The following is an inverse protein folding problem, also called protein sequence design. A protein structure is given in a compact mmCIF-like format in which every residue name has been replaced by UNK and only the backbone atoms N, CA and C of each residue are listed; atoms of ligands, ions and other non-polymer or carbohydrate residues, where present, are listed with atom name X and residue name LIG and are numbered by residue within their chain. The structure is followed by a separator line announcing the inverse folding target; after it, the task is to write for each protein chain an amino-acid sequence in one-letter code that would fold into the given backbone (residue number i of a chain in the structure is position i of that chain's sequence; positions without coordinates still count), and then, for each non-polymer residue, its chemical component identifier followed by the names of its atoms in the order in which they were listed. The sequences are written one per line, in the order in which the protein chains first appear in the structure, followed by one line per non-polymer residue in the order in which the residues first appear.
data_IF_448185290366
#
_entry.id   IF_448185290366
#
_cell.length_a   1.000
_cell.length_b   1.000
_cell.length_c   1.000
_cell.angle_alpha   90.00
_cell.angle_beta   90.00
_cell.angle_gamma   90.00
#
_symmetry.space_group_name_H-M   'P 1'
#
loop_
_entity.id
_entity.type
_entity.pdbx_description
1 polymer ?
#
# COMPACT_ATOMS: atom_id res chain seq x y z
N UNK A 1 3.53 21.95 6.79
CA UNK A 1 3.05 20.42 6.66
C UNK A 1 1.73 20.45 7.58
N UNK A 2 0.88 19.60 7.57
CA UNK A 2 -0.75 19.72 8.01
C UNK A 2 -1.18 18.14 7.72
N UNK A 3 -1.24 17.60 9.34
CA UNK A 3 -2.38 16.17 9.08
C UNK A 3 -3.47 16.41 8.28
N UNK A 4 -3.95 15.58 7.39
CA UNK A 4 -5.52 15.78 6.85
C UNK A 4 -6.27 14.11 6.90
N UNK A 5 -7.50 13.94 7.08
CA UNK A 5 -8.29 13.06 7.07
C UNK A 5 -8.98 13.50 6.08
N UNK A 6 -9.65 11.81 5.67
CA UNK A 6 -10.62 11.31 4.97
C UNK A 6 -11.32 10.16 4.93
N UNK A 7 -12.03 9.96 4.19
CA UNK A 7 -13.13 8.71 4.04
C UNK A 7 -12.89 7.90 2.65
N UNK A 8 -11.96 6.68 2.70
CA UNK A 8 -12.31 5.82 1.57
C UNK A 8 -13.84 5.69 1.00
N UNK A 9 -13.69 5.32 0.08
CA UNK A 9 -14.99 4.96 -0.94
C UNK A 9 -15.67 3.88 -0.04
N UNK A 10 -15.26 2.87 0.50
CA UNK A 10 -15.65 2.16 1.39
C UNK A 10 -15.44 2.35 3.07
N UNK A 11 -15.36 3.25 3.49
CA UNK A 11 -16.02 4.24 4.50
C UNK A 11 -14.65 3.96 5.60
N UNK A 12 -13.50 3.77 5.56
CA UNK A 12 -12.08 3.60 5.82
C UNK A 12 -11.67 5.13 6.48
N UNK A 13 -11.46 5.97 7.48
CA UNK A 13 -10.86 7.10 7.98
C UNK A 13 -9.39 6.92 7.81
N UNK A 14 -8.83 7.37 6.67
CA UNK A 14 -6.71 7.24 6.86
C UNK A 14 -6.79 8.77 6.59
N UNK A 15 -5.42 8.37 6.94
CA UNK A 15 -4.76 10.03 7.56
C UNK A 15 -3.71 10.53 6.69
N UNK A 16 -3.20 11.13 6.23
CA UNK A 16 -2.27 11.65 5.56
C UNK A 16 -1.47 12.90 6.19
N UNK A 17 -0.44 13.36 5.65
CA UNK A 17 0.75 14.29 5.83
C UNK A 17 0.80 14.87 4.57
N UNK A 18 0.63 16.15 4.42
CA UNK A 18 0.09 17.43 3.29
C UNK A 18 1.18 18.62 3.45
N UNK A 19 2.85 18.27 2.53
CA UNK A 19 3.14 19.54 2.69
C UNK A 19 2.87 20.42 1.46
N UNK A 20 2.39 21.67 1.48
CA UNK A 20 1.87 22.57 0.35
C UNK A 20 2.94 23.00 0.00
N UNK A 21 2.70 22.99 -1.51
CA UNK A 21 3.62 23.92 -2.73
C UNK A 21 2.80 25.00 -2.84
N UNK A 22 3.62 26.22 -3.08
CA UNK A 22 3.02 27.50 -2.54
C UNK A 22 1.91 27.56 -4.04
N UNK A 23 2.12 27.20 -5.46
CA UNK A 23 1.33 27.47 -6.44
C UNK A 23 0.57 26.39 -6.96
N UNK A 24 0.32 25.08 -6.33
CA UNK A 24 -0.65 24.01 -6.72
C UNK A 24 -0.62 23.54 -7.79
N UNK A 25 0.49 23.77 -8.58
CA UNK A 25 0.46 23.67 -9.93
C UNK A 25 0.90 21.73 -10.26
N UNK A 26 1.85 21.60 -9.47
CA UNK A 26 2.22 19.98 -9.24
C UNK A 26 1.85 19.05 -7.40
N UNK A 27 1.12 18.13 -7.42
CA UNK A 27 1.20 17.40 -6.42
C UNK A 27 2.15 16.18 -6.60
N UNK A 28 3.33 15.51 -6.08
CA UNK A 28 3.79 14.12 -5.48
C UNK A 28 2.75 13.48 -4.46
N UNK A 29 2.10 12.34 -4.77
CA UNK A 29 1.11 11.67 -3.75
C UNK A 29 1.78 10.49 -3.60
N UNK A 30 2.46 9.98 -2.36
CA UNK A 30 3.19 9.21 -2.27
C UNK A 30 2.07 7.91 -1.67
N UNK A 31 2.15 6.48 -2.07
CA UNK A 31 1.73 5.64 -1.30
C UNK A 31 2.61 4.86 -0.61
N UNK A 32 3.11 4.70 0.72
CA UNK A 32 4.20 3.75 0.99
C UNK A 32 4.24 2.03 1.15
N UNK A 33 4.77 1.17 1.21
CA UNK A 33 4.83 -0.35 1.39
C UNK A 33 4.69 -0.84 2.70
N UNK A 34 4.20 -1.97 2.82
CA UNK A 34 4.12 -2.69 4.02
C UNK A 34 4.18 -2.39 5.17
N UNK A 35 2.98 -1.89 6.17
CA UNK A 35 3.34 -1.69 7.54
C UNK A 35 4.00 -0.43 7.66
N UNK A 36 4.27 0.51 6.86
CA UNK A 36 4.95 2.05 6.57
C UNK A 36 3.83 2.47 7.22
N UNK A 37 4.20 4.13 7.71
CA UNK A 37 3.47 4.54 8.44
C UNK A 37 4.15 6.18 8.75
N UNK A 38 4.20 7.57 8.77
CA UNK A 38 4.59 8.79 8.74
C UNK A 38 5.46 8.85 10.09
N UNK A 39 5.34 8.33 10.88
CA UNK A 39 5.99 8.13 12.31
C UNK A 39 7.30 7.57 12.11
N UNK A 40 7.77 6.68 11.35
CA UNK A 40 8.54 5.92 10.99
C UNK A 40 9.46 6.30 9.87
N UNK A 41 9.13 7.00 8.89
CA UNK A 41 9.23 7.55 7.45
C UNK A 41 9.65 8.44 7.52
N UNK A 42 10.73 8.64 7.98
CA UNK A 42 11.90 9.82 8.06
C UNK A 42 12.18 10.94 6.49
N UNK A 43 12.25 9.80 5.73
CA UNK A 43 12.50 10.06 4.37
C UNK A 43 11.22 11.02 3.65
N UNK A 44 9.70 10.65 4.15
CA UNK A 44 8.79 11.15 3.52
C UNK A 44 8.76 13.01 4.34
N UNK A 45 9.22 12.92 6.06
CA UNK A 45 9.27 14.84 5.94
C UNK A 45 10.99 15.52 4.87
N UNK A 46 12.16 14.76 4.54
CA UNK A 46 12.83 15.28 3.86
C UNK A 46 12.43 15.21 2.29
N UNK A 47 11.10 14.49 1.76
CA UNK A 47 11.20 15.01 0.95
C UNK A 47 9.90 16.09 0.81
N UNK A 48 9.21 15.61 1.67
CA UNK A 48 8.10 16.78 1.83
C UNK A 48 8.61 18.19 1.95
N UNK A 49 9.74 18.52 2.77
CA UNK A 49 10.15 19.58 2.40
C UNK A 49 11.45 20.21 1.08
N UNK A 50 11.64 19.20 1.01
CA UNK A 50 12.70 19.35 -0.31
C UNK A 50 11.45 19.88 -1.76
N UNK A 51 10.30 19.10 -1.71
CA UNK A 51 9.63 19.09 -2.92
C UNK A 51 8.70 20.49 -2.47
N UNK A 52 7.97 20.75 -1.15
CA UNK A 52 7.38 22.03 -0.92
C UNK A 52 8.31 23.19 -1.21
N UNK A 53 9.82 23.44 -0.74
CA UNK A 53 10.23 24.26 -1.28
C UNK A 53 9.89 24.85 -3.02
N UNK A 54 10.47 23.45 -3.08
CA UNK A 54 10.36 23.83 -4.88
C UNK A 54 9.10 24.05 -5.61
N UNK A 55 7.71 24.44 -5.04
CA UNK A 55 6.55 24.85 -5.07
C UNK A 55 5.31 23.63 -5.44
N UNK A 56 6.44 22.24 -5.40
CA UNK A 56 5.50 21.09 -5.36
C UNK A 56 4.81 20.39 -4.09
N UNK A 57 3.75 20.23 -4.01
CA UNK A 57 2.83 19.30 -3.47
C UNK A 57 3.09 18.19 -2.84
N UNK A 58 3.54 17.67 -1.70
CA UNK A 58 3.67 15.90 -1.66
C UNK A 58 2.39 16.11 -0.08
N UNK A 59 2.28 15.03 -0.82
CA UNK A 59 0.98 13.93 0.32
C UNK A 59 1.80 12.57 1.03
N UNK A 60 2.00 11.92 1.71
CA UNK A 60 2.42 11.20 2.38
C UNK A 60 0.88 10.13 2.58
N UNK A 61 0.47 9.64 1.80
CA UNK A 61 -0.99 8.73 2.27
C UNK A 61 -0.71 7.71 3.10
N UNK A 62 -1.48 7.43 4.27
CA UNK A 62 -1.36 6.33 4.47
C UNK A 62 -2.84 5.31 3.78
N UNK A 63 -2.25 4.01 4.33
CA UNK A 63 -3.27 2.73 3.14
C UNK A 63 -3.73 1.95 4.49
N UNK A 64 -4.81 1.21 4.19
CA UNK A 64 -5.24 0.27 5.49
C UNK A 64 -4.11 -0.43 5.50
N UNK A 65 -3.28 -0.56 5.11
CA UNK A 65 -1.91 -1.39 5.77
C UNK A 65 -0.76 -0.75 6.33
N UNK A 66 -0.91 0.36 6.63
CA UNK A 66 -0.15 1.34 7.84
C UNK A 66 -0.48 0.56 9.05
N UNK A 67 1.00 0.36 9.50
CA UNK A 67 1.42 -0.50 10.84
C UNK A 67 1.04 -1.66 10.45
N UNK A 68 2.07 -2.65 11.41
CA UNK A 68 1.58 -4.21 11.64
C UNK A 68 0.25 -4.41 11.60
N UNK A 69 -0.73 -3.67 12.46
CA UNK A 69 -1.85 -3.98 13.41
C UNK A 69 -2.42 -2.85 14.07
N UNK A 70 -3.83 -2.32 13.38
CA UNK A 70 -4.08 -1.29 14.18
C UNK A 70 -6.02 -1.45 14.02
N UNK A 71 -6.33 -0.12 14.47
CA UNK A 71 -7.96 -0.43 14.42
C UNK A 71 -8.43 1.09 13.79
N UNK A 72 -8.74 1.49 12.83
CA UNK A 72 -9.21 2.38 11.70
C UNK A 72 -10.48 2.55 11.94
N UNK A 73 -11.32 4.06 12.23
CA UNK A 73 -12.52 4.52 12.17
C UNK A 73 -13.09 3.93 10.98
N UNK A 74 -14.36 3.26 10.87
CA UNK A 74 -15.49 3.59 10.06
C UNK A 74 -16.56 4.68 9.96
N UNK A 75 -16.68 5.00 8.71
CA UNK A 75 -17.87 6.30 8.65
C UNK A 75 -19.20 5.81 9.24
N UNK A 76 -19.41 4.38 9.79
CA UNK A 76 -20.85 4.43 10.60
C UNK A 76 -20.48 4.53 11.82
N UNK A 77 -18.75 4.81 12.21
CA UNK A 77 -18.75 4.79 13.87
C UNK A 77 -18.04 3.78 14.43
N UNK A 78 -17.78 2.44 13.65
CA UNK A 78 -16.96 1.07 13.90
C UNK A 78 -15.60 1.53 14.25
N UNK A 79 -14.65 0.19 14.51
CA UNK A 79 -13.62 0.11 14.10
C UNK A 79 -13.26 -1.09 13.33
N UNK A 80 -12.82 -1.09 12.48
CA UNK A 80 -12.46 -2.04 11.62
C UNK A 80 -10.65 -2.31 12.01
N UNK A 81 -10.47 -3.53 11.96
CA UNK A 81 -8.91 -4.15 12.57
C UNK A 81 -8.31 -4.13 10.92
N UNK A 82 -7.13 -3.82 10.85
CA UNK A 82 -6.40 -3.19 9.74
C UNK A 82 -5.20 -3.59 10.04
N UNK A 83 -4.58 -2.81 9.07
CA UNK A 83 -3.05 -3.41 9.22
C UNK A 83 -2.31 -4.05 7.89
N UNK A 84 -0.74 -4.01 7.89
CA UNK A 84 -0.34 -4.80 7.06
C UNK A 84 -0.55 -6.87 7.18
N UNK A 85 -0.92 -7.15 8.93
CA UNK A 85 -1.10 -8.11 9.06
C UNK A 85 -2.45 -9.22 8.30
N UNK A 86 -3.63 -7.84 8.14
CA UNK A 86 -4.50 -7.97 7.76
C UNK A 86 -5.02 -7.71 6.26
N UNK A 87 -4.03 -6.52 5.71
CA UNK A 87 -4.38 -6.59 4.69
C UNK A 87 -4.76 -7.26 3.06
N UNK A 88 -6.07 -6.50 2.41
CA UNK A 88 -6.29 -7.26 1.19
C UNK A 88 -5.75 -6.30 0.32
N UNK A 89 -5.31 -6.98 -0.96
CA UNK A 89 -4.57 -6.38 -1.79
C UNK A 89 -4.93 -5.48 -2.76
N UNK A 90 -6.33 -5.85 -3.23
CA UNK A 90 -6.98 -5.26 -4.04
C UNK A 90 -8.01 -4.31 -3.20
N UNK A 91 -8.40 -4.15 -1.99
CA UNK A 91 -9.10 -3.29 -1.51
C UNK A 91 -7.95 -2.03 -1.36
N UNK A 92 -6.81 -2.01 -1.53
CA UNK A 92 -5.73 -1.03 -0.90
C UNK A 92 -5.85 0.15 -2.25
N UNK A 93 -6.44 -0.06 -3.39
CA UNK A 93 -7.12 0.66 -4.82
C UNK A 93 -7.87 2.00 -4.41
N UNK A 94 -8.80 1.35 -3.21
CA UNK A 94 -9.84 2.81 -2.27
C UNK A 94 -8.82 3.67 -1.88
N UNK A 95 -7.84 3.30 -1.31
CA UNK A 95 -6.94 3.99 -0.48
C UNK A 95 -6.31 4.81 -1.34
N UNK A 96 -5.86 4.50 -2.30
CA UNK A 96 -4.91 5.17 -3.45
C UNK A 96 -5.63 6.03 -3.99
N UNK A 97 -7.05 5.47 -4.27
CA UNK A 97 -7.94 6.27 -4.61
C UNK A 97 -8.55 8.14 -3.84
N UNK A 98 -8.41 7.74 -2.32
CA UNK A 98 -8.86 8.76 -1.78
C UNK A 98 -7.82 9.94 -1.96
N UNK A 99 -6.41 9.62 -1.78
CA UNK A 99 -5.17 10.53 -2.21
C UNK A 99 -4.82 10.99 -3.21
N UNK A 100 -4.94 10.19 -4.37
CA UNK A 100 -5.23 10.91 -6.06
C UNK A 100 -6.63 11.74 -5.78
N UNK A 101 -7.77 11.96 -5.15
CA UNK A 101 -8.63 12.24 -5.42
C UNK A 101 -8.95 13.49 -4.44
N UNK A 102 -8.27 13.29 -3.35
CA UNK A 102 -7.80 14.42 -2.07
C UNK A 102 -6.76 15.68 -2.88
N UNK A 103 -5.91 14.99 -3.22
CA UNK A 103 -4.82 16.15 -4.31
C UNK A 103 -6.09 16.78 -5.13
N UNK A 104 -6.78 16.43 -5.95
CA UNK A 104 -7.40 16.94 -6.92
C UNK A 104 -7.85 18.30 -6.50
N UNK A 105 -8.97 17.77 -5.22
CA UNK A 105 -9.92 18.54 -3.96
C UNK A 105 -8.88 19.37 -3.72
N UNK A 106 -7.76 19.41 -3.12
CA UNK A 106 -6.82 20.83 -2.89
C UNK A 106 -6.47 21.68 -3.95
N UNK A 107 -6.78 21.71 -5.07
CA UNK A 107 -6.53 22.05 -6.26
C UNK A 107 -5.39 22.02 -7.31
N UNK A 108 -4.70 20.93 -6.82
CA UNK A 108 -3.92 20.33 -7.88
C UNK A 108 -3.52 20.34 -9.38
N UNK A 109 -2.95 20.86 -9.91
CA UNK A 109 -3.28 20.79 -11.63
C UNK A 109 -2.70 19.35 -12.02
N UNK A 110 -1.56 19.02 -11.78
CA UNK A 110 -0.43 18.02 -12.07
C UNK A 110 -0.80 17.12 -11.05
N UNK A 111 -0.94 15.76 -11.02
CA UNK A 111 -0.71 14.31 -10.08
C UNK A 111 0.42 13.52 -10.53
N UNK A 112 1.33 13.52 -9.92
CA UNK A 112 2.25 12.37 -9.84
C UNK A 112 1.70 11.24 -8.78
N UNK A 113 1.70 10.11 -8.92
CA UNK A 113 1.54 8.89 -8.20
C UNK A 113 2.84 8.23 -7.67
N UNK A 114 3.17 8.22 -6.38
CA UNK A 114 4.97 8.25 -6.10
C UNK A 114 4.27 6.58 -5.76
N UNK A 115 4.61 5.13 -5.71
CA UNK A 115 4.75 4.15 -5.32
C UNK A 115 6.13 3.99 -4.24
N UNK A 116 6.15 3.78 -3.42
CA UNK A 116 7.45 2.99 -2.40
C UNK A 116 7.48 1.86 -2.07
N UNK A 117 8.15 1.01 -2.48
CA UNK A 117 8.26 -0.42 -2.27
C UNK A 117 7.20 -1.27 -2.84
N UNK A 118 5.85 -2.03 -1.53
CA UNK A 118 4.56 -2.03 -1.83
C UNK A 118 3.71 -1.38 -2.50
N UNK A 119 3.80 -0.19 -2.13
CA UNK A 119 3.37 0.75 -2.52
C UNK A 119 3.40 0.81 -4.19
N UNK A 120 4.57 0.72 -5.11
CA UNK A 120 4.61 0.56 -6.51
C UNK A 120 3.25 -0.59 -6.84
N UNK A 121 3.09 -1.62 -5.94
CA UNK A 121 2.41 -2.84 -6.79
C UNK A 121 0.87 -2.58 -6.73
N UNK A 122 0.44 -1.73 -5.33
CA UNK A 122 -0.84 -1.08 -5.14
C UNK A 122 -0.89 0.17 -6.09
N UNK A 123 0.45 0.80 -6.67
CA UNK A 123 -0.19 2.12 -7.35
C UNK A 123 -0.41 1.63 -9.04
N UNK A 124 0.45 0.81 -9.54
CA UNK A 124 0.32 -0.35 -10.54
C UNK A 124 -0.95 -0.71 -10.82
N UNK A 125 -1.28 -1.65 -9.57
CA UNK A 125 -3.15 -2.32 -9.41
C UNK A 125 -4.18 -0.92 -9.71
N UNK A 126 -3.92 0.10 -9.23
CA UNK A 126 -4.69 1.08 -9.43
C UNK A 126 -5.29 1.96 -10.41
N UNK A 127 -3.91 1.76 -11.32
CA UNK A 127 -3.51 2.68 -12.71
C UNK A 127 -4.43 1.75 -13.45
N UNK A 128 -4.15 0.33 -13.41
CA UNK A 128 -4.58 -0.94 -14.15
C UNK A 128 -6.13 -1.07 -14.32
N UNK A 129 -6.91 -0.24 -13.29
CA UNK A 129 -8.21 -0.31 -13.17
C UNK A 129 -8.90 1.03 -13.37
N UNK A 130 -8.00 2.27 -12.98
CA UNK A 130 -8.94 3.96 -13.05
C UNK A 130 -8.22 4.07 -14.74
N UNK A 131 -6.58 3.87 -14.74
CA UNK A 131 -6.40 4.22 -16.36
C UNK A 131 -5.74 5.54 -16.12
N UNK A 132 -5.79 6.69 -17.08
CA UNK A 132 -5.01 7.86 -16.83
C UNK A 132 -5.64 8.71 -15.90
N UNK A 133 -5.46 8.42 -14.70
CA UNK A 133 -6.28 9.35 -13.77
C UNK A 133 -5.21 10.09 -12.98
N UNK A 134 -4.02 10.02 -13.11
CA UNK A 134 -2.88 10.80 -12.96
C UNK A 134 -1.93 11.40 -14.16
N UNK A 135 -1.08 12.45 -14.03
CA UNK A 135 -0.12 12.78 -15.07
C UNK A 135 1.52 12.14 -14.86
N UNK A 136 1.27 11.31 -13.97
CA UNK A 136 3.05 10.82 -14.00
C UNK A 136 2.96 9.29 -13.45
N UNK A 137 3.93 8.58 -12.84
CA UNK A 137 4.20 7.77 -12.02
C UNK A 137 5.37 7.14 -11.79
N UNK A 138 5.81 7.47 -10.46
CA UNK A 138 7.16 7.16 -10.00
C UNK A 138 7.17 5.73 -9.43
N UNK A 139 7.82 4.69 -9.64
CA UNK A 139 8.40 3.24 -9.18
C UNK A 139 9.51 3.18 -8.13
N UNK A 140 9.78 3.45 -6.76
CA UNK A 140 10.84 3.39 -6.16
C UNK A 140 10.75 1.84 -5.39
N UNK A 141 11.71 1.16 -6.05
CA UNK A 141 12.00 -0.03 -5.58
C UNK A 141 10.85 -1.19 -5.58
N UNK A 142 10.43 -1.26 -6.45
CA UNK A 142 9.19 -2.24 -6.64
C UNK A 142 9.36 -3.64 -6.18
N UNK A 143 8.93 -4.14 -5.42
CA UNK A 143 9.21 -5.68 -5.51
C UNK A 143 8.10 -6.52 -6.17
N UNK A 144 8.64 -8.01 -6.26
CA UNK A 144 8.27 -9.08 -6.67
C UNK A 144 7.87 -10.10 -5.53
N UNK A 145 6.56 -9.34 -4.61
CA UNK A 145 6.59 -10.22 -3.36
C UNK A 145 6.06 -11.90 -3.38
N UNK A 146 5.62 -12.04 -4.37
CA UNK A 146 5.35 -13.03 -4.53
C UNK A 146 6.58 -14.47 -4.90
N UNK A 147 7.55 -13.78 -5.98
CA UNK A 147 8.83 -14.15 -6.06
C UNK A 147 9.58 -14.24 -5.16
N UNK A 148 10.23 -13.38 -4.66
CA UNK A 148 10.93 -13.61 -3.71
C UNK A 148 10.34 -13.98 -2.31
N UNK A 149 9.38 -14.17 -1.97
CA UNK A 149 8.35 -14.95 -0.58
C UNK A 149 8.73 -16.70 -1.34
N UNK A 150 8.34 -16.67 -2.72
CA UNK A 150 8.60 -18.07 -3.18
C UNK A 150 10.26 -18.54 -3.23
N UNK A 151 11.24 -18.20 -2.57
CA UNK A 151 12.48 -18.52 -3.49
C UNK A 151 13.41 -18.10 -2.03
N UNK A 152 12.87 -17.35 -1.07
CA UNK A 152 13.42 -16.68 0.05
C UNK A 152 12.83 -17.77 1.34
N UNK A 153 11.68 -17.91 1.28
CA UNK A 153 11.04 -18.46 2.67
C UNK A 153 10.90 -19.59 2.89
N UNK A 154 11.54 -20.68 3.40
CA UNK A 154 12.11 -21.87 3.68
C UNK A 154 10.86 -23.00 4.13
N UNK A 155 9.95 -22.26 4.66
CA UNK A 155 8.48 -22.81 5.38
C UNK A 155 7.41 -22.64 4.43
N UNK A 156 7.83 -21.89 2.97
CA UNK A 156 6.28 -21.52 1.71
C UNK A 156 5.60 -22.74 1.68
N UNK A 157 5.64 -24.26 1.65
CA UNK A 157 4.80 -24.86 1.33
C UNK A 157 4.09 -25.72 3.09
N UNK A 158 4.86 -25.40 3.79
CA UNK A 158 3.77 -25.67 5.06
C UNK A 158 3.19 -24.19 5.67
N UNK A 159 2.87 -22.94 5.25
CA UNK A 159 2.84 -21.80 5.58
C UNK A 159 1.59 -21.71 4.47
N UNK A 160 1.86 -21.99 2.87
CA UNK A 160 0.29 -22.24 2.36
C UNK A 160 -0.31 -23.19 2.76
N UNK A 161 0.11 -24.28 3.37
CA UNK A 161 -0.91 -25.51 3.85
C UNK A 161 -1.80 -25.29 4.65
N UNK A 162 -0.83 -24.63 5.83
CA UNK A 162 -1.58 -23.63 7.07
C UNK A 162 -2.58 -22.62 6.77
N UNK A 163 -2.25 -21.77 5.90
CA UNK A 163 -3.00 -20.76 5.76
C UNK A 163 -4.48 -21.28 4.88
N UNK A 164 -4.39 -22.34 4.12
CA UNK A 164 -5.54 -22.46 3.07
C UNK A 164 -6.32 -23.75 4.33
N UNK A 165 -5.56 -24.20 4.95
CA UNK A 165 -6.13 -25.55 6.02
C UNK A 165 -7.23 -24.29 7.19
N UNK A 166 -6.66 -23.58 7.53
CA UNK A 166 -7.55 -22.03 8.38
C UNK A 166 -8.42 -21.26 7.55
N UNK A 167 -8.44 -20.96 6.69
CA UNK A 167 -9.32 -20.47 5.57
C UNK A 167 -10.64 -21.83 5.61
N UNK A 168 -10.79 -22.49 5.26
CA UNK A 168 -11.17 -23.96 4.58
C UNK A 168 -11.93 -24.18 6.24
N UNK A 169 -12.07 -23.50 7.54
CA UNK A 169 -12.39 -23.95 8.45
C UNK A 169 -13.21 -22.76 9.16
N UNK A 170 -13.04 -21.82 8.20
CA UNK A 170 -13.99 -20.01 8.40
C UNK A 170 -13.39 -19.51 9.23
N UNK A 171 -12.06 -19.65 9.21
CA UNK A 171 -10.69 -18.45 9.96
C UNK A 171 -9.67 -18.11 9.10
N UNK A 172 -10.54 -17.39 8.67
CA UNK A 172 -9.51 -16.33 7.39
C UNK A 172 -8.34 -15.22 7.81
N UNK A 173 -8.72 -14.99 8.82
CA UNK A 173 -8.12 -13.87 9.52
C UNK A 173 -7.14 -14.71 10.97
N UNK A 174 -7.46 -15.85 11.00
CA UNK A 174 -5.80 -16.63 12.26
C UNK A 174 -4.94 -16.26 11.76
N UNK A 175 -3.81 -15.95 12.73
CA UNK A 175 -2.45 -15.00 12.33
C UNK A 175 -1.96 -16.77 11.85
N UNK A 176 -0.67 -17.06 10.94
CA UNK A 176 -0.10 -18.31 11.21
C UNK A 176 0.83 -18.72 12.03
N UNK A 177 1.22 -19.38 12.52
CA UNK A 177 1.60 -19.86 13.67
C UNK A 177 3.54 -19.49 13.70
N UNK A 178 3.69 -19.26 12.61
CA UNK A 178 5.59 -18.89 12.42
C UNK A 178 5.25 -17.43 11.74
N UNK A 179 6.11 -16.60 11.69
CA UNK A 179 6.14 -15.26 11.27
C UNK A 179 6.95 -15.78 9.79
N UNK A 180 6.78 -14.68 8.90
CA UNK A 180 6.68 -14.44 7.64
C UNK A 180 8.06 -13.60 7.85
N UNK A 181 9.30 -14.52 7.02
CA UNK A 181 10.46 -13.57 6.87
C UNK A 181 11.44 -13.42 8.92
N UNK A 182 10.75 -14.19 9.86
CA UNK A 182 10.98 -14.07 10.90
C UNK A 182 10.32 -12.94 11.14
N UNK A 183 10.10 -12.50 11.15
CA UNK A 183 10.03 -10.81 11.73
C UNK A 183 7.91 -10.16 11.54
N UNK A 184 7.18 -10.59 10.65
CA UNK A 184 5.92 -10.07 10.23
C UNK A 184 4.88 -11.37 10.60
N UNK A 185 3.92 -10.32 11.58
CA UNK A 185 2.76 -11.37 11.71
C UNK A 185 1.83 -11.03 10.26
N UNK A 186 1.48 -12.09 10.18
CA UNK A 186 0.74 -11.81 9.09
C UNK A 186 -0.63 -13.24 8.99
N UNK A 187 -1.86 -13.01 8.54
CA UNK A 187 -3.01 -13.42 8.95
C UNK A 187 -3.38 -14.77 7.23
N UNK A 188 -3.74 -15.99 7.65
CA UNK A 188 -3.83 -17.11 6.51
C UNK A 188 -4.26 -16.18 5.22
N UNK A 189 -5.89 -15.35 5.55
CA UNK A 189 -5.97 -14.94 3.72
C UNK A 189 -5.11 -13.98 3.76
N UNK A 190 -4.63 -12.32 4.54
CA UNK A 190 -3.30 -11.99 4.19
C UNK A 190 -2.32 -12.84 3.09
N UNK A 191 -1.61 -13.68 4.09
CA UNK A 191 -0.94 -15.02 3.52
C UNK A 191 -1.38 -15.17 1.86
N UNK A 192 -2.55 -15.99 1.64
CA UNK A 192 -3.05 -16.11 0.65
C UNK A 192 -3.08 -15.45 -0.37
N UNK A 193 -3.55 -13.94 -0.21
CA UNK A 193 -3.50 -13.23 -0.89
C UNK A 193 -2.41 -12.54 -1.10
N UNK A 194 -1.36 -12.25 -1.10
CA UNK A 194 0.21 -11.48 -0.88
C UNK A 194 1.04 -12.39 -1.44
N UNK A 195 1.34 -13.29 -1.33
CA UNK A 195 2.06 -14.74 -1.61
C UNK A 195 1.97 -15.60 -2.34
N UNK A 196 0.77 -15.94 -2.95
CA UNK A 196 0.94 -16.73 -3.76
C UNK A 196 0.66 -16.16 -5.25
N UNK A 197 0.64 -17.03 -5.78
CA UNK A 197 1.10 -17.08 -7.73
C UNK A 197 -0.56 -16.73 -8.34
N UNK A 198 -0.52 -15.73 -9.28
CA UNK A 198 -2.21 -15.59 -10.00
C UNK A 198 -3.06 -14.60 -9.30
N UNK A 199 -2.31 -13.74 -7.90
CA UNK A 199 -3.43 -13.18 -7.13
C UNK A 199 -3.18 -11.59 -8.24
N UNK A 200 -3.75 -10.47 -7.96
CA UNK A 200 -3.93 -9.06 -8.70
C UNK A 200 -2.01 -8.39 -7.95
N UNK A 201 -1.75 -8.63 -6.99
CA UNK A 201 -0.84 -8.43 -6.47
C UNK A 201 0.66 -8.94 -6.94
N UNK A 202 0.73 -9.78 -8.13
CA UNK A 202 1.74 -10.69 -8.54
C UNK A 202 1.83 -9.65 -10.03
N UNK A 203 1.95 -8.76 -10.09
CA UNK A 203 2.25 -7.65 -11.04
C UNK A 203 3.19 -7.41 -11.83
N UNK A 204 4.50 -7.85 -11.01
CA UNK A 204 5.89 -7.51 -11.21
C UNK A 204 6.67 -9.26 -11.00
N UNK A 205 6.43 -10.27 -11.82
CA UNK A 205 6.50 -11.25 -11.39
C UNK A 205 8.12 -11.16 -12.01
N UNK A 206 9.00 -11.06 -11.46
CA UNK A 206 10.59 -10.41 -12.16
C UNK A 206 11.36 -11.86 -11.63
N UNK A 207 11.33 -11.92 -10.25
CA UNK A 207 12.31 -13.23 -10.19
C UNK A 207 12.09 -14.38 -11.07
N UNK A 208 10.43 -14.95 -11.46
CA UNK A 208 9.95 -15.65 -12.03
C UNK A 208 9.81 -16.23 -13.75
N UNK A 209 10.45 -14.39 -13.96
CA UNK A 209 10.44 -14.27 -15.52
C UNK A 209 11.32 -13.08 -15.95
N UNK A 210 12.82 -13.20 -15.46
CA UNK A 210 13.39 -12.44 -15.04
C UNK A 210 14.00 -11.32 -17.28
N UNK A 211 13.70 -12.63 -17.89
CA UNK A 211 14.04 -12.38 -19.02
C UNK A 211 12.73 -10.94 -19.96
N UNK A 212 11.73 -10.93 -19.42
CA UNK A 212 10.87 -10.07 -19.64
C UNK A 212 11.33 -8.51 -19.31
N UNK A 213 12.47 -8.30 -18.02
CA UNK A 213 12.82 -7.54 -17.63
C UNK A 213 13.67 -7.01 -17.94
N UNK A 214 15.07 -7.49 -18.65
CA UNK A 214 16.42 -7.01 -19.23
C UNK A 214 16.16 -6.47 -20.87
#
# INVERSE_FOLDING_TARGET
MEFIYDFTEDGLKLQAVHWQGNNKKMCVVCIHGQGGNIIESYFATVWGDVLSKNNIGFIYGHNRGHSHMNDILMKDGQFKRAGATFEIFEESSYDVDLWVRKAKKLGYEKIILLGYSLGCNKSIYYLSKKGNVVDGVILASPPDMVGITLLEEPMYGELVKEARTNIEQGEPRKLLNDLLDGWSYTSSENFINFYTVGNDIDNLPIERNPEHFE
#
